data_IF_353562869742
#
_entry.id   IF_353562869742
#
_cell.length_a   1.000
_cell.length_b   1.000
_cell.length_c   1.000
_cell.angle_alpha   90.00
_cell.angle_beta   90.00
_cell.angle_gamma   90.00
#
_symmetry.space_group_name_H-M   'P 1'
#
loop_
_entity.id
_entity.type
_entity.pdbx_description
1 polymer ?
#
# COMPACT_ATOMS: atom_id res chain seq x y z
N UNK A 1 9.96 -18.16 -64.35
CA UNK A 1 9.80 -18.97 -63.41
C UNK A 1 11.53 -19.60 -62.83
N UNK A 2 11.91 -18.23 -62.57
CA UNK A 2 13.46 -18.28 -61.38
C UNK A 2 13.47 -17.79 -59.73
N UNK A 3 12.60 -16.65 -59.85
CA UNK A 3 12.74 -16.06 -58.74
C UNK A 3 12.55 -16.75 -57.27
N UNK A 4 11.17 -17.35 -57.46
CA UNK A 4 10.42 -18.10 -56.25
C UNK A 4 11.15 -19.22 -55.54
N UNK A 5 12.13 -20.22 -56.44
CA UNK A 5 12.93 -21.12 -55.78
C UNK A 5 14.31 -20.63 -54.89
N UNK A 6 14.71 -19.43 -54.90
CA UNK A 6 16.01 -18.86 -54.40
C UNK A 6 15.27 -18.30 -53.07
N UNK A 7 14.03 -17.92 -53.27
CA UNK A 7 13.58 -17.71 -51.45
C UNK A 7 13.03 -19.00 -50.12
N UNK A 8 12.40 -19.04 -50.74
CA UNK A 8 12.02 -21.14 -49.84
C UNK A 8 13.50 -21.32 -49.42
N UNK A 9 14.87 -21.13 -50.45
CA UNK A 9 16.05 -21.95 -49.71
C UNK A 9 16.45 -20.39 -48.47
N UNK A 10 16.32 -19.86 -48.39
CA UNK A 10 16.82 -19.07 -47.74
C UNK A 10 16.03 -19.14 -46.55
N UNK A 11 15.18 -19.44 -46.42
CA UNK A 11 13.94 -19.34 -44.85
C UNK A 11 14.15 -20.67 -44.41
N UNK A 12 14.72 -21.89 -44.87
CA UNK A 12 15.07 -23.37 -44.43
C UNK A 12 16.41 -23.06 -43.74
N UNK A 13 17.37 -22.03 -43.70
CA UNK A 13 18.76 -21.92 -43.38
C UNK A 13 18.95 -21.18 -41.67
N UNK A 14 17.69 -20.27 -41.95
CA UNK A 14 17.20 -19.71 -40.62
C UNK A 14 16.64 -20.27 -39.28
N UNK A 15 16.25 -21.49 -39.60
CA UNK A 15 15.39 -22.59 -38.65
C UNK A 15 16.26 -23.70 -37.84
N UNK A 16 17.47 -23.81 -38.08
CA UNK A 16 18.35 -25.04 -37.97
C UNK A 16 19.45 -23.91 -36.63
N UNK A 17 19.79 -23.50 -35.67
CA UNK A 17 20.96 -23.34 -35.09
C UNK A 17 20.58 -22.25 -33.88
N UNK A 18 20.56 -22.62 -32.39
CA UNK A 18 20.64 -23.88 -31.70
C UNK A 18 19.79 -23.41 -30.32
N UNK A 19 19.43 -24.40 -29.78
CA UNK A 19 20.59 -25.28 -28.68
C UNK A 19 20.30 -24.69 -27.57
N UNK A 20 19.57 -23.28 -27.40
CA UNK A 20 19.82 -22.50 -25.94
C UNK A 20 19.41 -22.89 -24.52
N UNK A 21 20.37 -23.85 -23.77
CA UNK A 21 20.08 -24.00 -22.28
C UNK A 21 18.87 -23.29 -21.89
N UNK A 22 18.03 -24.22 -21.38
CA UNK A 22 16.92 -23.11 -20.69
C UNK A 22 17.05 -23.51 -18.88
N UNK A 23 17.89 -23.54 -18.71
CA UNK A 23 18.72 -24.44 -17.33
C UNK A 23 18.67 -23.00 -16.42
N UNK A 24 19.34 -21.83 -17.09
CA UNK A 24 19.65 -20.67 -16.31
C UNK A 24 18.94 -19.57 -16.55
N UNK A 25 17.95 -19.24 -16.96
CA UNK A 25 16.91 -18.25 -17.09
C UNK A 25 15.82 -18.43 -15.69
N UNK A 26 15.67 -19.51 -14.84
CA UNK A 26 15.27 -19.59 -13.90
C UNK A 26 15.69 -19.04 -12.58
N UNK A 27 16.94 -19.27 -12.52
CA UNK A 27 17.98 -19.11 -11.42
C UNK A 27 17.86 -17.25 -10.66
N UNK A 28 17.80 -16.68 -12.01
CA UNK A 28 17.76 -15.26 -12.14
C UNK A 28 16.73 -14.41 -11.37
N UNK A 29 15.89 -15.49 -10.59
CA UNK A 29 14.33 -14.80 -9.41
C UNK A 29 15.00 -14.43 -8.43
N UNK A 30 16.38 -14.55 -8.35
CA UNK A 30 17.32 -13.87 -7.22
C UNK A 30 16.94 -12.92 -6.10
N UNK A 31 15.81 -13.20 -5.08
CA UNK A 31 15.84 -12.44 -3.61
C UNK A 31 15.49 -11.18 -4.51
N UNK A 32 14.21 -10.48 -4.54
CA UNK A 32 13.70 -9.61 -3.76
C UNK A 32 13.48 -9.65 -2.12
N UNK A 33 15.31 -8.76 -2.01
CA UNK A 33 15.30 -8.99 -0.55
C UNK A 33 14.01 -8.00 0.40
N UNK A 34 13.35 -8.68 0.85
CA UNK A 34 11.92 -8.51 1.59
C UNK A 34 12.70 -7.51 2.66
N UNK A 35 13.31 -6.10 2.17
CA UNK A 35 14.01 -5.26 3.13
C UNK A 35 12.35 -4.69 3.87
N UNK A 36 12.80 -5.62 5.17
CA UNK A 36 11.50 -5.26 6.17
C UNK A 36 11.84 -3.69 6.45
N UNK A 37 10.55 -2.78 5.83
CA UNK A 37 11.16 -0.99 6.14
C UNK A 37 10.84 -1.26 7.30
N UNK A 38 12.16 -0.11 7.76
CA UNK A 38 11.86 0.09 9.23
C UNK A 38 10.81 0.90 9.64
N UNK A 39 9.96 0.00 10.63
CA UNK A 39 8.58 1.10 10.82
C UNK A 39 8.58 2.52 11.13
N UNK A 40 9.72 2.92 11.64
CA UNK A 40 9.48 4.56 11.71
C UNK A 40 9.66 4.88 10.28
N UNK A 41 10.07 4.30 9.09
CA UNK A 41 10.51 5.44 7.55
C UNK A 41 8.99 5.27 7.29
N UNK A 42 8.27 4.34 7.55
CA UNK A 42 6.78 4.03 6.95
C UNK A 42 5.72 5.15 7.86
N UNK A 43 5.73 5.18 9.25
CA UNK A 43 5.41 5.85 10.24
C UNK A 43 5.62 7.13 10.26
N UNK A 44 6.55 8.03 9.85
CA UNK A 44 7.46 9.23 9.82
C UNK A 44 6.43 9.69 9.00
N UNK A 45 5.50 11.10 9.77
CA UNK A 45 5.63 12.19 8.71
C UNK A 45 5.21 13.47 9.73
N UNK A 46 5.65 14.51 8.50
CA UNK A 46 5.38 16.12 9.12
C UNK A 46 4.12 16.62 9.55
N UNK A 47 2.76 15.51 9.23
CA UNK A 47 1.91 16.49 9.85
C UNK A 47 1.22 15.24 10.87
N UNK A 48 0.97 15.61 11.73
CA UNK A 48 0.46 14.64 12.92
C UNK A 48 -0.54 13.80 12.69
N UNK A 49 -2.00 14.35 12.00
CA UNK A 49 -2.93 13.53 11.70
C UNK A 49 -2.42 12.46 9.90
N UNK A 50 -2.07 12.87 9.48
CA UNK A 50 -1.06 11.88 8.52
C UNK A 50 -0.66 10.86 9.42
N UNK A 51 0.68 11.21 10.41
CA UNK A 51 1.36 10.02 11.36
C UNK A 51 0.21 9.36 11.81
N UNK A 52 -0.70 9.54 12.31
CA UNK A 52 -1.62 8.84 12.88
C UNK A 52 -2.47 7.82 12.02
N UNK A 53 -2.92 8.46 10.91
CA UNK A 53 -3.43 7.60 9.56
C UNK A 53 -2.50 6.38 9.27
N UNK A 54 -1.57 6.84 9.08
CA UNK A 54 0.03 5.39 9.18
C UNK A 54 -0.28 4.76 10.09
N UNK A 55 0.17 5.03 11.23
CA UNK A 55 -0.22 4.59 12.50
C UNK A 55 -1.49 3.73 12.47
N UNK A 56 -2.73 3.81 12.34
CA UNK A 56 -3.91 3.51 12.47
C UNK A 56 -4.05 2.10 11.36
N UNK A 57 -3.69 1.95 10.03
CA UNK A 57 -4.07 1.36 8.95
C UNK A 57 -2.46 0.10 9.12
N UNK A 58 -1.46 0.59 9.69
CA UNK A 58 -0.30 -0.64 10.02
C UNK A 58 -0.57 -0.98 11.04
N UNK A 59 -0.80 -0.32 12.01
CA UNK A 59 0.00 -1.13 13.79
C UNK A 59 -1.12 -0.86 14.85
N UNK A 60 -2.88 -0.88 13.98
CA UNK A 60 -3.75 -0.60 15.42
C UNK A 60 -4.22 -0.79 16.81
N UNK A 61 -3.19 -1.90 16.64
CA UNK A 61 -2.67 -2.60 18.13
C UNK A 61 -1.86 -1.55 19.17
N UNK A 62 -0.87 -0.69 18.19
CA UNK A 62 -0.30 0.30 18.91
C UNK A 62 -1.13 1.45 19.33
N UNK A 63 -2.51 1.89 18.70
CA UNK A 63 -3.28 3.25 19.29
C UNK A 63 -3.64 2.89 20.57
N UNK A 64 -3.32 4.10 21.23
CA UNK A 64 -4.06 4.53 22.94
C UNK A 64 -5.25 4.51 22.69
N UNK A 65 -5.94 4.26 24.30
CA UNK A 65 -7.41 3.96 24.00
C UNK A 65 -8.43 5.74 23.40
N UNK A 66 -7.57 6.68 23.16
CA UNK A 66 -8.11 7.89 22.75
C UNK A 66 -7.99 7.79 21.08
N UNK A 67 -6.59 7.43 20.86
CA UNK A 67 -6.32 7.19 19.36
C UNK A 67 -7.69 5.92 18.83
N UNK A 68 -7.71 5.08 19.39
CA UNK A 68 -9.38 4.59 18.81
C UNK A 68 -10.18 4.66 18.79
N UNK A 69 -10.60 5.41 19.65
CA UNK A 69 -11.74 6.40 19.33
C UNK A 69 -11.61 7.32 18.21
N UNK A 70 -10.45 8.16 18.21
CA UNK A 70 -10.31 8.85 16.91
C UNK A 70 -10.07 8.40 15.50
N UNK A 71 -10.17 6.63 15.39
CA UNK A 71 -9.90 6.12 14.59
C UNK A 71 -10.90 5.97 14.24
N UNK A 72 -11.94 5.31 15.25
CA UNK A 72 -13.45 4.99 14.96
C UNK A 72 -14.30 6.39 14.54
N UNK A 73 -14.06 7.16 14.79
CA UNK A 73 -14.45 8.56 14.12
C UNK A 73 -14.33 8.86 12.85
N UNK A 74 -13.26 8.46 12.34
CA UNK A 74 -12.73 8.44 10.54
C UNK A 74 -13.19 7.54 10.35
N UNK A 75 -13.96 5.83 11.00
CA UNK A 75 -13.89 5.19 10.37
C UNK A 75 -16.04 5.29 10.38
N UNK A 76 -16.71 5.72 11.55
CA UNK A 76 -17.76 5.73 11.11
C UNK A 76 -17.98 7.05 10.04
N UNK A 77 -17.48 7.65 9.73
CA UNK A 77 -17.72 9.12 8.95
C UNK A 77 -17.70 8.99 7.57
N UNK A 78 -18.01 8.56 6.30
CA UNK A 78 -18.20 8.76 4.98
C UNK A 78 -16.99 10.06 4.82
N UNK A 79 -17.24 11.22 5.33
CA UNK A 79 -16.26 12.08 4.36
C UNK A 79 -14.85 12.21 4.72
N UNK A 80 -14.70 11.51 5.83
CA UNK A 80 -13.18 11.04 6.53
C UNK A 80 -12.55 9.72 5.80
N UNK A 81 -13.84 8.41 5.98
CA UNK A 81 -13.32 7.49 5.75
C UNK A 81 -13.02 6.87 3.97
N UNK A 82 -13.46 8.13 3.64
CA UNK A 82 -13.85 7.81 1.89
C UNK A 82 -13.85 6.63 1.06
N UNK A 83 -13.60 6.13 -0.02
CA UNK A 83 -14.37 4.88 -0.48
C UNK A 83 -12.91 3.67 -1.02
N UNK A 84 -12.96 3.59 0.56
CA UNK A 84 -11.66 2.43 1.25
C UNK A 84 -10.46 2.88 1.62
N UNK A 85 -10.08 4.21 1.33
CA UNK A 85 -8.62 4.90 1.60
C UNK A 85 -9.59 6.10 2.61
N UNK A 86 -8.65 6.69 3.53
CA UNK A 86 -8.71 7.70 4.07
C UNK A 86 -8.85 9.15 3.23
N UNK A 87 -9.82 9.69 3.43
CA UNK A 87 -9.62 11.42 3.11
C UNK A 87 -9.08 12.27 3.54
N UNK A 88 -7.46 12.10 3.48
CA UNK A 88 -6.41 13.01 4.33
C UNK A 88 -6.67 14.30 4.08
N UNK A 89 -7.42 14.98 3.09
CA UNK A 89 -7.32 16.05 2.92
C UNK A 89 -8.39 17.19 3.67
N UNK A 90 -9.53 15.68 3.89
CA UNK A 90 -10.94 16.17 4.95
C UNK A 90 -10.36 15.43 6.25
N UNK A 91 -9.55 14.95 6.50
CA UNK A 91 -9.05 14.56 8.10
C UNK A 91 -7.96 15.89 8.79
N UNK A 92 -7.07 16.39 7.40
CA UNK A 92 -6.21 17.06 8.24
C UNK A 92 -7.45 18.46 8.25
N UNK A 93 -8.05 19.09 7.89
CA UNK A 93 -9.25 19.81 7.65
C UNK A 93 -9.88 19.83 8.85
N UNK A 94 -10.23 18.82 9.53
CA UNK A 94 -11.30 18.51 10.46
C UNK A 94 -10.83 17.92 11.66
N UNK A 95 -9.01 17.83 12.27
CA UNK A 95 -8.48 16.98 12.72
C UNK A 95 -8.98 17.48 14.19
N UNK A 96 -9.27 18.54 14.26
CA UNK A 96 -9.87 19.43 15.95
C UNK A 96 -11.17 18.91 16.43
N UNK A 97 -11.99 18.59 14.97
CA UNK A 97 -13.22 18.10 15.05
C UNK A 97 -13.51 16.60 15.64
N UNK A 98 -12.11 15.46 14.78
CA UNK A 98 -12.36 14.29 14.73
C UNK A 98 -11.82 14.52 16.59
N UNK A 99 -10.53 15.01 16.76
CA UNK A 99 -10.15 15.03 18.45
C UNK A 99 -11.20 15.38 19.72
N UNK A 100 -12.17 16.33 19.37
CA UNK A 100 -13.17 16.48 20.02
C UNK A 100 -14.29 15.56 20.31
N UNK A 101 -14.49 15.22 19.36
CA UNK A 101 -15.15 14.34 19.18
C UNK A 101 -14.71 12.99 19.84
N UNK A 102 -13.46 12.56 19.87
CA UNK A 102 -13.19 10.86 20.32
C UNK A 102 -13.09 11.75 22.08
N UNK A 103 -12.75 12.57 22.80
CA UNK A 103 -13.00 13.02 23.69
C UNK A 103 -14.01 13.18 24.58
N UNK A 104 -15.22 13.76 23.86
CA UNK A 104 -16.75 13.36 23.92
C UNK A 104 -16.96 12.09 24.52
N UNK A 105 -16.58 11.21 23.13
CA UNK A 105 -16.52 9.99 23.12
C UNK A 105 -15.81 9.40 24.78
N UNK A 106 -14.86 9.83 24.81
CA UNK A 106 -14.22 8.93 26.06
C UNK A 106 -14.35 9.39 27.41
N UNK A 107 -15.11 10.25 27.47
CA UNK A 107 -15.52 10.98 28.20
C UNK A 107 -17.27 10.36 29.06
N UNK A 108 -18.27 10.11 27.60
CA UNK A 108 -19.39 9.36 28.17
C UNK A 108 -19.24 7.79 28.37
N UNK A 109 -17.51 7.45 27.55
CA UNK A 109 -17.26 5.65 28.38
C UNK A 109 -17.38 5.66 30.04
N UNK A 110 -16.63 7.22 30.60
CA UNK A 110 -16.55 7.08 31.82
C UNK A 110 -17.70 7.23 32.69
N UNK A 111 -18.55 7.96 31.64
CA UNK A 111 -20.27 7.79 32.48
C UNK A 111 -21.01 6.56 32.81
N UNK A 112 -20.24 5.39 32.33
CA UNK A 112 -21.41 4.09 31.96
C UNK A 112 -20.17 2.94 33.52
N UNK A 113 -18.96 3.60 33.61
CA UNK A 113 -18.60 2.59 34.56
C UNK A 113 -18.48 2.57 36.03
#
# INVERSE_FOLDING_TARGET
>A
MAIERELRREESRLNHDEGGDTGAVEKARGRREEHEAYLPDLLWDPVESDRFIKLAQQRPDLLTHREQLMWKAIQENPRWRGDGTPNLVGIRSAWGEINRQAEEWDKLGDTFS
#
